data_IF_471362814310
#
_entry.id   IF_471362814310
#
_cell.length_a   1.000
_cell.length_b   1.000
_cell.length_c   1.000
_cell.angle_alpha   90.00
_cell.angle_beta   90.00
_cell.angle_gamma   90.00
#
_symmetry.space_group_name_H-M   'P 1'
#
loop_
_entity.id
_entity.type
_entity.pdbx_description
1 polymer ?
#
# COMPACT_ATOMS: atom_id res chain seq x y z
N UNK A 1 31.97 -18.65 -41.40
CA UNK A 1 31.47 -20.51 -40.86
C UNK A 1 30.03 -19.88 -39.99
N UNK A 2 28.73 -20.28 -40.72
CA UNK A 2 27.80 -19.59 -39.68
C UNK A 2 27.05 -20.66 -39.27
N UNK A 3 27.30 -20.43 -37.70
CA UNK A 3 26.59 -21.83 -37.07
C UNK A 3 25.22 -22.15 -36.70
N UNK A 4 24.56 -23.11 -37.43
CA UNK A 4 23.40 -23.55 -37.22
C UNK A 4 22.69 -23.51 -35.96
N UNK A 5 21.71 -22.76 -36.16
CA UNK A 5 20.47 -22.41 -34.60
C UNK A 5 20.17 -23.74 -34.81
N UNK A 6 20.23 -24.53 -33.76
CA UNK A 6 19.68 -26.02 -33.55
C UNK A 6 18.74 -25.26 -31.68
N UNK A 7 17.44 -25.35 -32.36
CA UNK A 7 16.35 -25.07 -31.03
C UNK A 7 16.39 -26.43 -30.00
N UNK A 8 16.92 -25.66 -28.87
CA UNK A 8 16.33 -27.28 -27.66
C UNK A 8 15.03 -27.18 -27.48
N UNK A 9 14.42 -28.32 -27.92
CA UNK A 9 13.12 -28.84 -27.87
C UNK A 9 13.35 -29.46 -26.27
N UNK A 10 12.14 -28.55 -24.87
CA UNK A 10 11.72 -28.96 -24.01
C UNK A 10 10.91 -30.33 -23.84
N UNK A 11 10.58 -31.34 -23.71
CA UNK A 11 9.61 -32.53 -23.76
C UNK A 11 8.40 -32.19 -22.65
N UNK A 12 7.26 -31.52 -23.27
CA UNK A 12 6.14 -31.28 -22.25
C UNK A 12 5.79 -32.83 -21.63
N UNK A 13 5.97 -33.12 -21.11
CA UNK A 13 5.41 -34.66 -20.07
C UNK A 13 3.97 -34.13 -19.84
N UNK A 14 2.94 -35.05 -20.41
CA UNK A 14 1.56 -34.43 -20.13
C UNK A 14 0.71 -35.02 -18.98
N UNK A 15 1.75 -35.80 -18.06
CA UNK A 15 0.93 -35.91 -16.49
C UNK A 15 1.16 -35.01 -15.22
N UNK A 16 2.39 -34.15 -15.78
CA UNK A 16 2.58 -32.93 -14.79
C UNK A 16 1.56 -31.69 -13.90
N UNK A 17 0.42 -31.84 -14.77
CA UNK A 17 -0.51 -30.56 -14.43
C UNK A 17 -1.61 -31.46 -13.60
N UNK A 18 -1.90 -33.14 -13.74
CA UNK A 18 -2.78 -33.75 -12.94
C UNK A 18 -1.63 -33.91 -11.63
N UNK A 19 -0.38 -34.51 -11.23
CA UNK A 19 0.28 -34.87 -10.64
C UNK A 19 0.60 -33.40 -9.75
N UNK A 20 0.78 -31.82 -9.79
CA UNK A 20 0.38 -30.60 -9.37
C UNK A 20 -0.38 -30.44 -9.25
N UNK A 21 -1.19 -30.84 -9.39
CA UNK A 21 -3.34 -30.35 -9.10
C UNK A 21 -3.03 -31.64 -8.28
N UNK A 22 -3.11 -32.28 -7.73
CA UNK A 22 -3.34 -33.34 -6.99
C UNK A 22 -2.70 -32.94 -5.67
N UNK A 23 -1.29 -32.36 -5.69
CA UNK A 23 -0.14 -31.96 -4.90
C UNK A 23 -0.74 -30.73 -4.24
N UNK A 24 -1.45 -29.23 -5.31
CA UNK A 24 -2.09 -28.39 -4.42
C UNK A 24 -3.44 -28.11 -3.77
N UNK A 25 -4.41 -29.77 -4.03
CA UNK A 25 -5.24 -30.01 -3.34
C UNK A 25 -4.73 -30.72 -1.91
N UNK A 26 -4.23 -31.22 -2.13
CA UNK A 26 -2.90 -31.78 -0.83
C UNK A 26 -2.78 -31.00 0.09
N UNK A 27 -1.92 -29.86 -0.32
CA UNK A 27 -1.36 -29.03 0.50
C UNK A 27 -2.47 -27.84 1.37
N UNK A 28 -4.08 -27.45 0.36
CA UNK A 28 -4.88 -26.41 0.87
C UNK A 28 -5.62 -27.06 2.02
N UNK A 29 -5.63 -29.24 1.90
CA UNK A 29 -6.40 -29.27 2.39
C UNK A 29 -5.48 -29.51 4.13
N UNK A 30 -4.47 -29.75 4.11
CA UNK A 30 -3.43 -29.42 5.02
C UNK A 30 -3.55 -28.43 5.58
N UNK A 31 -3.76 -26.96 5.02
CA UNK A 31 -3.71 -25.49 5.44
C UNK A 31 -4.80 -25.55 5.94
N UNK A 32 -5.94 -26.25 5.78
CA UNK A 32 -6.96 -25.93 6.23
C UNK A 32 -7.43 -26.79 7.44
N UNK A 33 -6.27 -27.71 7.85
CA UNK A 33 -6.32 -28.75 9.14
C UNK A 33 -6.07 -27.40 10.28
N UNK A 34 -5.17 -26.63 9.79
CA UNK A 34 -4.01 -25.43 10.54
C UNK A 34 -4.68 -24.85 10.50
N UNK A 35 -5.62 -24.02 10.37
CA UNK A 35 -6.11 -22.74 10.24
C UNK A 35 -6.83 -22.41 11.77
N UNK A 36 -6.11 -21.83 12.53
CA UNK A 36 -6.72 -21.25 13.83
C UNK A 36 -8.26 -21.43 13.82
N UNK A 37 -8.97 -21.16 13.05
CA UNK A 37 -10.57 -21.45 13.13
C UNK A 37 -10.83 -22.85 12.62
N UNK A 38 -10.20 -23.53 12.93
CA UNK A 38 -10.76 -25.19 13.15
C UNK A 38 -10.59 -25.33 14.52
N UNK A 39 -9.78 -24.37 15.97
CA UNK A 39 -10.19 -24.78 17.23
C UNK A 39 -11.34 -24.13 17.47
N UNK A 40 -12.23 -22.98 16.72
CA UNK A 40 -13.44 -22.77 17.21
C UNK A 40 -13.93 -23.41 17.28
N UNK A 41 -14.60 -23.81 18.06
CA UNK A 41 -16.30 -24.32 18.55
C UNK A 41 -16.92 -24.51 17.32
N UNK A 42 -17.75 -24.80 16.30
CA UNK A 42 -18.76 -24.54 15.66
C UNK A 42 -19.89 -24.40 16.32
N UNK A 43 -20.19 -24.39 17.74
CA UNK A 43 -21.29 -24.62 18.22
C UNK A 43 -21.51 -23.30 18.92
N UNK A 44 -20.15 -22.38 19.05
CA UNK A 44 -20.31 -21.66 19.98
C UNK A 44 -19.71 -20.13 18.94
N UNK A 45 -20.88 -20.39 18.59
CA UNK A 45 -21.14 -18.88 17.69
C UNK A 45 -21.93 -18.10 18.47
N UNK A 46 -20.68 -16.33 18.28
CA UNK A 46 -21.16 -15.60 19.45
C UNK A 46 -22.52 -15.26 18.53
N UNK A 47 -23.17 -14.59 19.68
CA UNK A 47 -24.95 -13.97 18.83
C UNK A 47 -24.76 -12.98 18.25
N UNK A 48 -25.47 -12.53 17.41
CA UNK A 48 -25.88 -11.37 17.03
C UNK A 48 -25.57 -10.47 17.71
N UNK A 49 -25.91 -10.15 19.42
CA UNK A 49 -26.23 -9.07 20.16
C UNK A 49 -24.70 -9.17 20.84
N UNK A 50 -23.89 -10.09 20.86
CA UNK A 50 -22.38 -9.87 21.50
C UNK A 50 -21.06 -9.65 20.07
N UNK A 51 -22.28 -9.94 18.96
CA UNK A 51 -21.13 -9.23 17.79
C UNK A 51 -21.91 -7.82 17.72
N UNK A 52 -22.74 -7.11 18.06
CA UNK A 52 -22.94 -5.41 18.19
C UNK A 52 -22.33 -5.20 19.17
N UNK A 53 -22.24 -5.56 20.35
CA UNK A 53 -21.68 -5.18 21.52
C UNK A 53 -19.89 -5.01 20.88
N UNK A 54 -19.48 -6.28 20.60
CA UNK A 54 -17.95 -5.47 19.98
C UNK A 54 -17.83 -4.48 19.22
N UNK A 55 -18.74 -4.77 17.81
CA UNK A 55 -18.80 -3.32 16.79
C UNK A 55 -18.88 -2.08 17.80
N UNK A 56 -20.12 -1.95 18.60
CA UNK A 56 -20.27 -0.57 19.32
C UNK A 56 -18.75 -0.03 19.97
N UNK A 57 -18.10 -1.25 20.85
CA UNK A 57 -16.73 -1.15 21.53
C UNK A 57 -15.93 -0.56 20.71
N UNK A 58 -15.56 -1.07 19.12
CA UNK A 58 -14.83 -1.03 18.36
C UNK A 58 -15.16 0.67 18.07
N UNK A 59 -16.21 1.09 17.89
CA UNK A 59 -16.69 2.32 17.34
C UNK A 59 -16.58 3.29 18.27
N UNK A 60 -16.37 2.97 19.97
CA UNK A 60 -16.72 4.23 20.94
C UNK A 60 -14.94 3.98 21.07
N UNK A 61 -13.83 2.79 21.00
CA UNK A 61 -12.71 3.24 21.03
C UNK A 61 -12.61 4.32 19.95
N UNK A 62 -12.66 3.52 18.46
CA UNK A 62 -12.54 4.75 17.61
C UNK A 62 -12.68 6.35 17.57
N UNK A 63 -14.02 6.87 17.52
CA UNK A 63 -14.61 7.75 18.38
C UNK A 63 -13.69 7.93 19.27
N UNK A 64 -13.27 7.68 20.36
CA UNK A 64 -12.32 8.07 21.46
C UNK A 64 -11.30 8.72 21.03
N UNK A 65 -10.12 7.77 20.23
CA UNK A 65 -9.16 8.44 19.54
C UNK A 65 -9.24 9.15 18.38
N UNK A 66 -9.93 9.00 17.60
CA UNK A 66 -11.07 10.80 17.11
C UNK A 66 -11.42 11.81 17.97
N UNK A 67 -11.99 11.36 19.06
CA UNK A 67 -12.24 13.18 19.60
C UNK A 67 -11.06 12.94 20.36
N UNK A 68 -10.25 12.66 21.08
CA UNK A 68 -8.97 13.05 21.31
C UNK A 68 -7.80 13.44 20.28
N UNK A 69 -8.45 13.27 19.14
CA UNK A 69 -7.66 14.01 17.93
C UNK A 69 -7.91 15.05 17.70
N UNK A 70 -9.43 15.33 18.03
CA UNK A 70 -9.85 17.09 17.39
C UNK A 70 -10.20 17.85 19.25
N UNK A 71 -9.39 17.31 20.21
CA UNK A 71 -9.57 18.36 21.45
C UNK A 71 -8.44 18.87 21.97
N UNK A 72 -7.11 18.38 21.04
CA UNK A 72 -5.64 18.88 22.07
C UNK A 72 -4.67 18.96 21.24
N UNK A 73 -4.50 19.04 20.05
CA UNK A 73 -3.53 19.47 19.00
C UNK A 73 -4.02 20.15 17.70
N UNK A 74 -3.29 21.30 17.00
CA UNK A 74 -3.55 21.57 15.96
C UNK A 74 -3.65 20.37 14.91
N UNK A 75 -3.64 20.71 13.71
CA UNK A 75 -3.52 19.28 12.67
C UNK A 75 -1.43 19.07 13.03
N UNK A 76 -1.49 17.86 13.13
CA UNK A 76 -0.42 17.10 13.55
C UNK A 76 0.29 17.19 12.18
N UNK A 77 1.55 17.55 12.32
CA UNK A 77 2.58 18.22 11.23
C UNK A 77 2.68 16.73 10.04
N UNK A 78 2.27 15.73 10.46
CA UNK A 78 2.03 14.63 9.24
C UNK A 78 0.86 14.85 8.63
N UNK A 79 -0.55 15.48 9.19
CA UNK A 79 -1.68 15.16 8.72
C UNK A 79 -1.17 16.97 7.68
N UNK A 80 -1.02 17.87 8.31
CA UNK A 80 -0.62 18.68 7.29
C UNK A 80 0.30 18.53 6.18
N UNK A 81 1.19 17.86 6.21
CA UNK A 81 2.38 17.56 4.85
C UNK A 81 1.31 16.31 4.51
N UNK A 82 0.55 15.56 4.48
CA UNK A 82 -0.40 14.61 4.09
C UNK A 82 -1.38 15.70 3.27
N UNK A 83 -1.70 16.64 3.68
CA UNK A 83 -2.98 17.33 3.30
C UNK A 83 -2.55 18.07 1.89
N UNK A 84 -1.06 18.66 2.28
CA UNK A 84 -0.22 19.58 1.07
C UNK A 84 0.06 18.94 0.15
N UNK A 85 0.41 17.70 0.25
CA UNK A 85 1.04 16.83 -1.03
C UNK A 85 -0.34 16.32 -1.80
N UNK A 86 -1.62 15.81 -0.89
CA UNK A 86 -2.66 15.77 -1.36
C UNK A 86 -3.80 16.79 -2.04
N UNK A 87 -3.49 18.17 -2.06
CA UNK A 87 -3.79 19.07 -2.30
C UNK A 87 -2.88 19.21 -3.91
N UNK A 88 -1.70 18.93 -3.88
CA UNK A 88 -0.35 19.15 -4.99
C UNK A 88 -1.24 18.47 -6.02
N UNK A 89 -1.15 17.03 -5.99
CA UNK A 89 -1.54 15.92 -6.85
C UNK A 89 -3.03 16.74 -7.52
N UNK A 90 -4.19 16.67 -6.53
CA UNK A 90 -5.35 17.27 -7.03
C UNK A 90 -5.15 18.30 -8.07
N UNK A 91 -4.32 19.39 -7.65
CA UNK A 91 -4.03 20.55 -8.79
C UNK A 91 -3.29 19.71 -10.07
N UNK A 92 -3.10 18.90 -10.02
CA UNK A 92 -1.90 18.59 -11.03
C UNK A 92 -2.78 17.51 -11.92
N UNK A 93 -3.48 16.43 -11.33
CA UNK A 93 -4.59 15.93 -11.99
C UNK A 93 -6.33 17.11 -12.50
N UNK A 94 -6.47 18.12 -12.19
CA UNK A 94 -7.05 18.97 -12.51
C UNK A 94 -6.80 20.32 -13.34
N UNK A 95 -5.27 20.20 -13.68
CA UNK A 95 -5.09 20.82 -14.37
C UNK A 95 -5.16 22.11 -14.27
N UNK A 96 -5.09 22.85 -12.92
CA UNK A 96 -5.81 23.81 -12.28
C UNK A 96 -4.08 24.71 -11.69
N UNK A 97 -2.97 24.22 -11.98
CA UNK A 97 -1.60 25.05 -12.43
C UNK A 97 -1.44 26.24 -13.58
N UNK A 98 -0.69 26.72 -12.93
CA UNK A 98 -0.44 28.42 -14.05
C UNK A 98 1.10 27.34 -14.54
N UNK A 99 1.27 27.10 -15.63
CA UNK A 99 2.93 26.98 -16.92
C UNK A 99 2.68 28.22 -17.41
N UNK A 100 3.76 28.45 -16.90
CA UNK A 100 4.47 29.70 -18.53
C UNK A 100 4.39 29.21 -19.96
N UNK A 101 4.77 30.25 -20.72
CA UNK A 101 4.75 29.64 -22.13
C UNK A 101 5.85 28.51 -22.54
N UNK A 102 6.83 28.80 -21.85
CA UNK A 102 8.00 27.94 -21.80
C UNK A 102 8.13 26.45 -20.66
N UNK A 103 6.74 26.43 -20.59
CA UNK A 103 6.96 24.95 -19.00
C UNK A 103 7.19 25.46 -18.00
N UNK A 104 7.82 26.45 -17.54
CA UNK A 104 7.77 27.02 -16.40
C UNK A 104 6.58 26.91 -15.19
N UNK A 105 6.78 26.44 -14.26
CA UNK A 105 6.03 25.74 -13.43
C UNK A 105 6.66 26.00 -11.71
N UNK A 106 5.95 27.53 -11.24
CA UNK A 106 6.66 28.07 -9.82
C UNK A 106 6.65 26.72 -8.73
N UNK A 107 4.96 26.56 -8.67
CA UNK A 107 4.96 25.34 -7.69
C UNK A 107 5.65 23.94 -7.56
N UNK A 108 5.70 23.37 -8.72
CA UNK A 108 6.95 22.09 -8.87
C UNK A 108 8.00 22.91 -8.35
N UNK A 109 8.35 23.54 -8.95
CA UNK A 109 9.84 24.34 -8.53
C UNK A 109 9.88 24.83 -7.20
N UNK A 110 9.30 25.19 -6.54
CA UNK A 110 9.09 25.58 -4.91
C UNK A 110 9.07 24.58 -4.05
N UNK A 111 8.01 23.28 -4.45
CA UNK A 111 7.90 22.21 -3.46
C UNK A 111 8.68 20.91 -3.52
N UNK A 112 9.30 20.46 -4.61
CA UNK A 112 9.95 19.90 -5.57
C UNK A 112 11.74 19.99 -5.90
N UNK A 113 11.78 20.82 -6.51
CA UNK A 113 13.09 20.99 -7.27
C UNK A 113 14.32 21.87 -6.01
N UNK A 114 13.58 22.85 -5.60
CA UNK A 114 14.00 23.83 -4.66
C UNK A 114 14.85 23.35 -3.38
N UNK A 115 13.86 22.11 -2.86
CA UNK A 115 14.56 21.43 -1.95
C UNK A 115 15.34 20.04 -1.78
N UNK A 116 15.23 19.49 -3.23
CA UNK A 116 16.40 18.73 -3.73
C UNK A 116 17.13 19.02 -4.14
N UNK A 117 17.34 20.66 -4.45
CA UNK A 117 18.48 21.10 -5.14
C UNK A 117 19.62 21.69 -3.72
N UNK A 118 18.54 21.73 -2.44
CA UNK A 118 19.20 22.58 -1.50
C UNK A 118 19.70 21.29 -0.86
N UNK A 119 19.23 20.30 -0.64
CA UNK A 119 19.73 19.10 -0.19
C UNK A 119 21.26 18.48 -1.29
N UNK A 120 20.88 18.46 -2.30
CA UNK A 120 22.13 18.30 -3.10
C UNK A 120 23.24 19.04 -2.75
N UNK A 121 23.08 20.51 -2.82
CA UNK A 121 24.25 21.77 -2.41
C UNK A 121 24.69 21.52 -1.33
N UNK A 122 23.72 21.32 -0.24
CA UNK A 122 24.40 21.14 1.28
C UNK A 122 25.40 19.86 1.21
N UNK A 123 24.98 18.90 0.68
CA UNK A 123 25.83 17.63 0.94
C UNK A 123 26.91 17.37 -0.65
N UNK A 124 26.88 18.26 -1.61
CA UNK A 124 28.18 18.38 -2.72
C UNK A 124 29.06 19.38 -2.84
N UNK A 125 28.91 20.68 -2.43
CA UNK A 125 29.28 21.67 -2.30
C UNK A 125 29.77 22.14 -0.95
N UNK A 126 29.93 21.08 0.14
CA UNK A 126 30.65 20.96 1.00
C UNK A 126 31.82 22.03 1.82
N UNK A 127 31.67 22.93 1.65
CA UNK A 127 33.13 23.86 1.90
C UNK A 127 33.36 23.76 3.52
N UNK A 128 34.61 22.95 3.70
CA UNK A 128 35.01 22.63 5.31
C UNK A 128 36.03 24.50 5.49
#
# INVERSE_FOLDING_TARGET
>A
MAGESKAKVIPLHGNSSRSSAARRAAARSDSARRHPSVLADPGSRASAEQIAAVVREIDQRRSNVSGQSAADDGPSVLVKGIAAVSEFIRTRMAGAYSVDEFGFDPHITNAIFLPLLRTFFRSWFRVE
#
